data_IF_542025171782
#
_entry.id   IF_542025171782
#
_cell.length_a   1.000
_cell.length_b   1.000
_cell.length_c   1.000
_cell.angle_alpha   90.00
_cell.angle_beta   90.00
_cell.angle_gamma   90.00
#
_symmetry.space_group_name_H-M   'P 1'
#
loop_
_entity.id
_entity.type
_entity.pdbx_description
1 polymer ?
#
# COMPACT_ATOMS: atom_id res chain seq x y z
N UNK A 1 8.14 -3.25 -9.75
CA UNK A 1 8.55 -2.43 -10.88
C UNK A 1 7.74 -1.23 -10.55
N UNK A 2 8.54 0.14 -11.60
CA UNK A 2 7.47 1.17 -11.41
C UNK A 2 7.66 1.74 -12.51
N UNK A 3 7.23 2.46 -13.21
CA UNK A 3 7.46 2.95 -14.21
C UNK A 3 7.55 4.37 -14.78
N UNK A 4 8.42 4.66 -15.49
CA UNK A 4 9.30 5.86 -15.34
C UNK A 4 8.38 6.87 -17.11
N UNK A 5 8.52 7.83 -16.81
CA UNK A 5 8.45 9.30 -17.97
C UNK A 5 9.23 8.56 -19.40
N UNK A 6 9.92 7.97 -19.34
CA UNK A 6 10.16 7.34 -20.57
C UNK A 6 9.47 5.78 -21.32
N UNK A 7 8.68 5.34 -20.32
CA UNK A 7 8.16 4.36 -20.65
C UNK A 7 8.18 2.84 -20.37
N UNK A 8 10.06 2.95 -19.29
CA UNK A 8 10.91 2.14 -19.08
C UNK A 8 10.26 1.75 -17.34
N UNK A 9 10.50 0.61 -16.85
CA UNK A 9 10.30 -0.07 -15.45
C UNK A 9 11.84 -0.01 -14.65
N UNK A 10 10.98 0.58 -13.71
CA UNK A 10 12.63 0.42 -12.80
C UNK A 10 12.25 -0.57 -11.81
N UNK A 11 13.49 -1.26 -11.59
CA UNK A 11 13.18 -2.15 -9.92
C UNK A 11 12.51 -0.97 -8.98
N UNK A 12 12.09 -1.56 -7.67
CA UNK A 12 12.06 -0.98 -6.49
C UNK A 12 12.64 -1.76 -5.25
N UNK A 13 12.15 -2.71 -5.52
CA UNK A 13 12.44 -3.66 -4.57
C UNK A 13 12.82 -5.36 -4.80
N UNK A 14 13.21 -6.55 -4.57
CA UNK A 14 13.11 -7.47 -5.32
C UNK A 14 13.25 -8.15 -3.81
N UNK A 15 11.77 -9.21 -3.51
CA UNK A 15 12.06 -10.10 -2.31
C UNK A 15 12.37 -11.90 -2.75
N UNK A 16 12.63 -12.52 -2.09
CA UNK A 16 11.92 -13.67 -1.91
C UNK A 16 10.39 -14.52 -1.79
N UNK A 17 9.89 -13.60 -0.78
CA UNK A 17 8.55 -13.49 -0.44
C UNK A 17 7.53 -12.29 -1.06
N UNK A 18 6.17 -12.52 -1.56
CA UNK A 18 5.82 -11.95 -2.32
C UNK A 18 5.13 -10.64 -0.91
N UNK A 19 5.31 -9.29 -1.70
CA UNK A 19 4.77 -7.97 -1.06
C UNK A 19 3.71 -7.86 -0.57
N UNK A 20 3.19 -7.71 0.75
CA UNK A 20 1.45 -7.44 0.94
C UNK A 20 1.85 -5.72 -0.08
N UNK A 21 0.31 -5.22 0.31
CA UNK A 21 -0.08 -4.03 -0.33
C UNK A 21 0.65 -3.09 0.64
N UNK A 22 0.35 -2.89 1.70
CA UNK A 22 1.02 -2.20 2.78
C UNK A 22 2.51 -2.35 2.57
N UNK A 23 3.07 -3.52 2.38
CA UNK A 23 4.81 -3.26 3.09
C UNK A 23 4.76 -2.55 1.09
N UNK A 24 4.54 -3.03 -0.13
CA UNK A 24 4.73 -2.50 -1.28
C UNK A 24 4.72 -0.63 -1.81
N UNK A 25 3.45 -0.23 -0.61
CA UNK A 25 3.52 0.90 -0.42
C UNK A 25 4.42 1.47 0.16
N UNK A 26 4.63 0.76 1.50
CA UNK A 26 5.98 1.46 1.98
C UNK A 26 7.13 2.00 1.25
N UNK A 27 7.65 0.57 1.07
CA UNK A 27 8.94 0.55 -0.15
C UNK A 27 8.61 1.87 -1.40
N UNK A 28 7.46 2.16 -1.55
CA UNK A 28 7.24 2.77 -3.01
C UNK A 28 7.55 4.83 -2.35
N UNK A 29 7.10 4.33 -1.07
CA UNK A 29 6.80 6.18 -0.64
C UNK A 29 8.64 6.54 -0.44
N UNK A 30 9.58 4.97 -0.02
CA UNK A 30 10.92 5.03 0.17
C UNK A 30 11.33 5.38 -1.15
N UNK A 31 11.46 5.03 -1.76
CA UNK A 31 11.87 4.87 -3.51
C UNK A 31 11.80 6.33 -3.71
N UNK A 32 10.50 6.55 -3.46
CA UNK A 32 10.15 8.14 -3.84
C UNK A 32 10.73 9.53 -3.49
N UNK A 33 11.38 8.87 -1.75
CA UNK A 33 11.41 10.24 -1.22
C UNK A 33 10.21 11.41 -0.48
N UNK A 34 9.63 10.07 -0.31
CA UNK A 34 8.27 10.83 0.45
C UNK A 34 8.29 9.69 1.65
N UNK A 35 8.83 9.91 2.40
CA UNK A 35 8.96 9.24 3.93
C UNK A 35 9.08 10.20 4.66
N UNK A 36 8.19 10.60 5.57
CA UNK A 36 8.03 11.65 6.09
C UNK A 36 8.77 11.72 7.35
N UNK A 37 9.27 12.46 8.47
CA UNK A 37 9.46 11.99 9.95
C UNK A 37 8.12 11.37 10.66
N UNK A 38 9.00 10.42 11.60
CA UNK A 38 8.27 9.31 11.95
C UNK A 38 7.57 10.17 13.19
N UNK A 39 6.55 10.16 13.31
CA UNK A 39 5.47 10.84 14.65
C UNK A 39 4.52 11.60 13.75
N UNK A 40 5.11 12.26 12.51
CA UNK A 40 4.33 14.18 11.66
C UNK A 40 3.13 13.61 11.03
N UNK A 41 2.28 14.74 11.35
CA UNK A 41 0.71 15.07 10.29
C UNK A 41 0.61 14.82 9.34
N UNK A 42 2.00 14.63 8.77
CA UNK A 42 2.00 14.47 7.14
C UNK A 42 2.27 12.95 6.84
N UNK A 43 2.64 11.81 7.75
CA UNK A 43 3.00 10.74 7.76
C UNK A 43 1.71 10.37 7.92
N UNK A 44 1.11 10.90 8.82
CA UNK A 44 0.24 10.33 9.26
C UNK A 44 -1.22 10.44 8.05
N UNK A 45 -0.98 11.30 7.61
CA UNK A 45 -2.12 11.89 6.16
C UNK A 45 -1.61 10.68 5.30
N UNK A 46 -0.65 10.56 4.86
CA UNK A 46 0.04 10.02 3.65
C UNK A 46 0.02 8.02 4.05
N UNK A 47 0.07 7.37 5.37
CA UNK A 47 0.16 6.47 5.39
C UNK A 47 -1.40 6.27 5.67
N UNK A 48 -2.24 6.77 6.41
CA UNK A 48 -3.82 7.01 6.64
C UNK A 48 -3.58 5.93 8.08
N UNK A 49 -5.14 5.79 8.77
CA UNK A 49 -4.82 5.49 9.97
C UNK A 49 -5.13 3.48 9.42
N UNK A 50 -5.42 2.85 8.14
CA UNK A 50 -5.54 1.74 8.17
C UNK A 50 -4.26 1.27 6.94
N UNK A 51 -3.60 0.45 7.63
CA UNK A 51 -2.36 0.02 6.73
C UNK A 51 -2.77 -1.62 6.23
N UNK A 52 -3.05 -2.02 6.33
CA UNK A 52 -3.90 -3.02 6.17
C UNK A 52 -5.18 -3.47 4.65
N UNK A 53 -5.22 -4.00 3.61
CA UNK A 53 -6.11 -4.13 2.53
C UNK A 53 -7.59 -4.83 3.30
N UNK A 54 -8.11 -4.30 2.91
CA UNK A 54 -9.81 -4.94 3.46
C UNK A 54 -9.85 -6.45 2.83
N UNK A 55 -9.41 -7.44 2.22
CA UNK A 55 -8.73 -8.26 2.27
C UNK A 55 -8.03 -8.94 2.63
N UNK A 56 -7.29 -8.62 3.51
CA UNK A 56 -6.20 -8.86 4.56
C UNK A 56 -6.45 -8.89 6.09
N UNK A 57 -7.77 -8.21 6.27
CA UNK A 57 -8.33 -8.61 7.09
C UNK A 57 -9.27 -9.72 7.57
N UNK A 58 -9.26 -10.00 8.83
CA UNK A 58 -9.96 -11.59 9.50
C UNK A 58 -11.80 -10.08 9.17
N UNK A 59 -12.24 -9.79 8.10
CA UNK A 59 -13.26 -9.44 7.91
C UNK A 59 -14.69 -10.28 8.10
N UNK A 60 -15.49 -10.50 8.80
CA UNK A 60 -16.61 -11.31 8.67
C UNK A 60 -17.04 -11.18 6.95
N UNK A 61 -17.41 -12.23 6.42
CA UNK A 61 -17.78 -12.55 5.39
C UNK A 61 -19.10 -11.47 5.40
N UNK A 62 -19.51 -10.75 4.07
CA UNK A 62 -20.52 -10.09 4.34
C UNK A 62 -21.72 -10.97 4.02
N UNK A 63 -22.57 -10.68 5.25
CA UNK A 63 -23.70 -11.57 5.57
C UNK A 63 -25.15 -11.40 5.02
N UNK A 64 -24.87 -10.56 3.99
CA UNK A 64 -26.27 -10.48 3.47
C UNK A 64 -25.71 -10.17 1.65
N UNK A 65 -26.48 -10.32 0.89
CA UNK A 65 -26.09 -10.12 -0.32
C UNK A 65 -27.41 -9.26 -1.03
N UNK A 66 -28.61 -9.00 -0.13
CA UNK A 66 -29.59 -7.99 -0.42
C UNK A 66 -29.98 -6.75 -1.13
N UNK A 67 -28.66 -6.01 -0.82
CA UNK A 67 -28.46 -4.62 -1.19
C UNK A 67 -28.53 -4.85 -2.73
N UNK A 68 -27.54 -5.82 -3.43
CA UNK A 68 -27.66 -6.26 -4.62
C UNK A 68 -28.39 -6.42 -5.50
N UNK A 69 -30.10 -6.44 -4.88
CA UNK A 69 -31.66 -6.55 -5.89
C UNK A 69 -32.29 -5.27 -6.19
#
# INVERSE_FOLDING_TARGET
MLKQADGSYACVAESATRFTLGETKEELLRVLGLQEEEGSSLEFLRRGYKSSTWWEEDVELESSSAWRS
#
